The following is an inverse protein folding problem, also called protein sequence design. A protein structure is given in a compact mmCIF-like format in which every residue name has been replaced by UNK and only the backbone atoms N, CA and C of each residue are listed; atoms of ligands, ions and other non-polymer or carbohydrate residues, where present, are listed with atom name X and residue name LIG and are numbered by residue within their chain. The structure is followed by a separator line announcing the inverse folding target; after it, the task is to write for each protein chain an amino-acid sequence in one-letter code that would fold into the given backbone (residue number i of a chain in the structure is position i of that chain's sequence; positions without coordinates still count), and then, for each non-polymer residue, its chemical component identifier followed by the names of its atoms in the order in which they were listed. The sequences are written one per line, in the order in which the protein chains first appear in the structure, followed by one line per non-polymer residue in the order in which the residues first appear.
data_IF_832225874639
#
_entry.id   IF_832225874639
#
_cell.length_a   1.000
_cell.length_b   1.000
_cell.length_c   1.000
_cell.angle_alpha   90.00
_cell.angle_beta   90.00
_cell.angle_gamma   90.00
#
_symmetry.space_group_name_H-M   'P 1'
#
loop_
_entity.id
_entity.type
_entity.pdbx_description
1 polymer ?
#
# COMPACT_ATOMS: atom_id res chain seq x y z
N UNK A 1 25.45 -8.31 -17.30
CA UNK A 1 25.03 -8.66 -16.23
C UNK A 1 24.86 -7.90 -14.93
N UNK A 2 23.86 -7.00 -14.83
CA UNK A 2 23.65 -6.18 -13.36
C UNK A 2 23.19 -6.74 -12.48
N UNK A 3 23.67 -7.97 -11.88
CA UNK A 3 23.13 -8.08 -10.71
C UNK A 3 22.65 -7.56 -9.84
N UNK A 4 21.64 -7.31 -9.62
CA UNK A 4 21.36 -6.54 -8.30
C UNK A 4 21.19 -7.52 -7.35
N UNK A 5 21.47 -7.07 -6.06
CA UNK A 5 22.04 -7.67 -4.64
C UNK A 5 20.75 -8.37 -4.34
N UNK A 6 19.96 -7.86 -4.69
CA UNK A 6 18.00 -8.54 -5.13
C UNK A 6 18.23 -10.19 -5.61
N UNK A 7 18.71 -10.02 -6.81
CA UNK A 7 18.88 -10.98 -8.01
C UNK A 7 19.56 -12.03 -7.37
N UNK A 8 20.96 -11.33 -6.84
CA UNK A 8 21.88 -12.62 -6.20
C UNK A 8 21.29 -13.16 -4.98
N UNK A 9 20.48 -12.02 -4.02
CA UNK A 9 19.77 -12.99 -2.80
C UNK A 9 18.81 -13.56 -3.09
N UNK A 10 18.13 -13.82 -3.90
CA UNK A 10 16.80 -14.60 -4.80
C UNK A 10 17.46 -15.70 -5.64
N UNK A 11 18.37 -15.44 -6.26
CA UNK A 11 19.24 -16.77 -6.79
C UNK A 11 19.53 -17.45 -5.53
N UNK A 12 20.28 -17.04 -4.33
CA UNK A 12 20.88 -17.65 -3.16
C UNK A 12 19.48 -18.63 -2.52
N UNK A 13 18.47 -18.15 -2.42
CA UNK A 13 17.62 -18.38 -1.94
C UNK A 13 16.92 -19.56 -2.43
N UNK A 14 16.75 -19.02 -3.70
CA UNK A 14 16.37 -19.97 -5.13
C UNK A 14 17.02 -21.12 -4.93
N UNK A 15 18.21 -21.45 -5.11
CA UNK A 15 19.28 -22.40 -5.18
C UNK A 15 19.17 -23.19 -3.06
N UNK A 16 19.32 -22.44 -2.33
CA UNK A 16 18.76 -22.93 -1.07
C UNK A 16 17.39 -23.49 -1.20
N UNK A 17 16.81 -23.11 -1.45
CA UNK A 17 15.28 -23.72 -1.17
C UNK A 17 15.27 -25.17 -2.30
N UNK A 18 16.10 -25.11 -3.45
CA UNK A 18 16.08 -26.52 -4.52
C UNK A 18 16.83 -27.41 -4.38
N UNK A 19 18.05 -27.03 -3.19
CA UNK A 19 18.77 -28.04 -1.74
C UNK A 19 18.04 -28.42 -1.28
N UNK A 20 17.23 -27.76 -0.43
CA UNK A 20 16.18 -28.28 0.83
C UNK A 20 14.95 -28.38 0.70
N UNK A 21 13.90 -28.96 -0.36
CA UNK A 21 12.72 -28.95 -0.21
C UNK A 21 11.88 -28.98 0.53
N UNK A 22 11.19 -27.98 0.92
CA UNK A 22 10.56 -28.03 1.79
C UNK A 22 8.91 -28.67 1.65
N UNK A 23 8.85 -29.62 2.28
CA UNK A 23 7.71 -30.09 2.18
C UNK A 23 6.88 -29.85 3.36
N UNK A 24 5.50 -29.41 2.71
CA UNK A 24 4.62 -29.46 3.60
C UNK A 24 3.51 -30.37 3.23
N UNK A 25 3.07 -30.93 4.40
CA UNK A 25 2.45 -32.46 4.27
C UNK A 25 0.84 -32.10 4.79
N UNK A 26 0.36 -30.67 5.25
CA UNK A 26 -1.00 -30.62 5.51
C UNK A 26 -1.02 -29.07 5.30
N UNK A 27 -2.13 -28.62 5.12
CA UNK A 27 -2.57 -27.17 5.10
C UNK A 27 -3.18 -26.90 6.55
N UNK A 28 -2.62 -25.40 7.03
CA UNK A 28 -3.30 -25.07 7.89
C UNK A 28 -4.90 -24.96 7.89
N UNK A 29 -5.61 -25.35 9.00
CA UNK A 29 -7.42 -25.17 9.03
C UNK A 29 -7.83 -23.82 8.65
N UNK A 30 -6.65 -22.92 9.39
CA UNK A 30 -7.91 -21.45 8.45
C UNK A 30 -6.80 -21.61 7.42
N UNK A 31 -6.57 -22.01 6.42
CA UNK A 31 -6.27 -21.83 5.17
C UNK A 31 -6.64 -22.59 4.00
N UNK A 32 -7.59 -23.98 4.96
CA UNK A 32 -8.17 -25.03 4.15
C UNK A 32 -10.10 -23.98 4.27
N UNK A 33 -10.06 -23.47 5.33
CA UNK A 33 -11.56 -22.72 5.53
C UNK A 33 -11.50 -21.83 4.59
N UNK A 34 -10.65 -20.99 3.91
CA UNK A 34 -10.52 -19.91 2.43
C UNK A 34 -10.88 -20.61 1.11
N UNK A 35 -10.43 -21.88 1.23
CA UNK A 35 -10.42 -22.88 -0.17
C UNK A 35 -12.18 -22.81 -0.41
N UNK A 36 -12.39 -23.64 -1.39
CA UNK A 36 -13.89 -23.97 -2.18
C UNK A 36 -14.05 -25.21 -0.89
N UNK A 37 -15.35 -25.45 -0.76
CA UNK A 37 -15.62 -26.61 0.56
C UNK A 37 -15.61 -28.03 -0.32
N UNK A 38 -15.40 -28.94 0.13
CA UNK A 38 -14.54 -30.09 -0.57
C UNK A 38 -13.74 -30.03 -1.68
N UNK A 39 -12.76 -29.27 -1.09
CA UNK A 39 -11.15 -29.99 -2.12
C UNK A 39 -10.62 -30.57 -1.68
N UNK A 40 -9.54 -31.47 -2.57
CA UNK A 40 -8.69 -32.13 -1.65
C UNK A 40 -7.26 -31.70 -2.36
N UNK A 41 -6.30 -31.31 -1.61
CA UNK A 41 -5.05 -30.56 -1.92
C UNK A 41 -4.50 -32.19 -2.40
N UNK A 42 -4.02 -31.71 -3.59
CA UNK A 42 -2.69 -32.83 -4.14
C UNK A 42 -1.20 -32.92 -3.32
N UNK A 43 -1.16 -31.60 -3.84
CA UNK A 43 0.16 -31.41 -3.35
C UNK A 43 0.52 -29.94 -3.23
N UNK A 44 1.64 -29.80 -1.93
CA UNK A 44 2.23 -28.05 -2.12
C UNK A 44 3.45 -27.95 -1.72
N UNK A 45 3.98 -27.51 -2.82
CA UNK A 45 5.47 -27.49 -3.09
C UNK A 45 6.01 -25.59 -3.03
N UNK A 46 7.46 -25.81 -2.53
CA UNK A 46 8.33 -24.19 -2.78
C UNK A 46 8.25 -23.82 -3.77
N UNK A 47 7.43 -22.24 -4.26
CA UNK A 47 6.94 -21.23 -5.45
C UNK A 47 7.70 -20.33 -5.10
N UNK A 48 8.65 -19.52 -6.32
CA UNK A 48 9.27 -18.38 -6.39
C UNK A 48 10.00 -18.18 -5.23
N UNK A 49 10.62 -17.11 -5.10
CA UNK A 49 11.70 -16.52 -4.07
C UNK A 49 11.39 -15.28 -3.23
N UNK A 50 11.46 -15.05 -2.27
CA UNK A 50 10.91 -13.72 -1.46
C UNK A 50 11.82 -13.78 -0.24
N UNK A 51 12.54 -12.65 0.27
CA UNK A 51 13.25 -12.25 1.14
C UNK A 51 12.44 -12.08 2.64
N UNK A 52 11.53 -12.16 2.12
CA UNK A 52 10.53 -11.89 3.71
C UNK A 52 9.59 -13.07 4.00
N UNK A 53 9.52 -13.78 2.79
CA UNK A 53 7.83 -14.32 3.33
C UNK A 53 8.86 -16.17 2.61
N UNK A 54 7.93 -16.64 3.22
CA UNK A 54 7.90 -18.05 2.58
C UNK A 54 7.01 -18.02 1.63
N UNK A 55 6.95 -18.93 0.02
CA UNK A 55 5.82 -18.67 -0.95
C UNK A 55 6.17 -20.16 -1.62
N UNK A 56 4.42 -20.55 -1.42
CA UNK A 56 4.28 -22.01 -1.99
C UNK A 56 2.98 -22.06 -2.75
N UNK A 57 3.43 -22.89 -3.78
CA UNK A 57 2.14 -23.20 -4.80
C UNK A 57 0.90 -24.63 -3.63
N UNK A 58 0.32 -24.47 -4.19
CA UNK A 58 -1.05 -25.40 -3.77
C UNK A 58 -2.08 -25.70 -4.79
N UNK A 59 -1.71 -27.22 -5.13
CA UNK A 59 -2.47 -27.66 -6.13
C UNK A 59 -3.46 -28.21 -5.68
N UNK A 60 -4.94 -28.32 -5.89
CA UNK A 60 -5.90 -28.39 -5.08
C UNK A 60 -6.82 -29.28 -6.19
N UNK A 61 -7.54 -30.51 -6.00
CA UNK A 61 -8.75 -31.01 -6.68
C UNK A 61 -9.96 -30.10 -6.36
N UNK A 62 -10.69 -29.88 -7.17
CA UNK A 62 -12.02 -29.27 -6.57
C UNK A 62 -13.04 -30.83 -6.59
N UNK A 63 -14.51 -30.82 -6.25
CA UNK A 63 -15.10 -31.61 -6.23
C UNK A 63 -15.82 -31.83 -7.72
N UNK A 64 -15.40 -31.75 -8.25
CA UNK A 64 -15.81 -31.94 -10.46
C UNK A 64 -14.50 -32.48 -10.69
N UNK A 65 -13.67 -32.55 -10.03
CA UNK A 65 -12.25 -33.26 -10.52
C UNK A 65 -11.12 -32.17 -11.29
N UNK A 66 -11.78 -30.67 -11.24
CA UNK A 66 -10.78 -29.49 -11.52
C UNK A 66 -9.66 -29.63 -10.87
N UNK A 67 -8.38 -28.96 -11.59
CA UNK A 67 -7.33 -28.83 -10.45
C UNK A 67 -7.74 -27.52 -10.84
N UNK A 68 -7.05 -27.25 -9.73
CA UNK A 68 -6.91 -25.79 -9.69
C UNK A 68 -5.37 -25.09 -8.48
N UNK A 69 -4.63 -24.31 -8.93
CA UNK A 69 -3.52 -24.18 -8.40
C UNK A 69 -3.61 -22.50 -7.37
N UNK A 70 -2.87 -22.45 -6.08
CA UNK A 70 -3.33 -21.08 -5.47
C UNK A 70 -1.52 -20.67 -5.51
N UNK A 71 -1.21 -19.37 -4.91
CA UNK A 71 0.02 -19.21 -4.45
C UNK A 71 -0.25 -18.58 -3.09
N UNK A 72 0.66 -18.95 -1.77
CA UNK A 72 0.57 -18.47 -0.99
C UNK A 72 2.04 -18.02 -0.07
N UNK A 73 1.89 -16.64 0.68
CA UNK A 73 2.81 -16.14 1.20
C UNK A 73 2.60 -16.21 2.66
N UNK A 74 3.68 -16.90 3.56
CA UNK A 74 4.04 -17.14 4.97
C UNK A 74 4.46 -15.93 5.07
N UNK A 75 4.38 -15.72 6.38
CA UNK A 75 5.41 -14.91 7.64
C UNK A 75 5.94 -15.79 8.17
N UNK A 76 7.58 -15.69 7.76
CA UNK A 76 8.46 -16.53 8.91
C UNK A 76 8.84 -15.62 10.58
N UNK A 77 8.51 -17.32 11.09
CA UNK A 77 8.91 -17.16 12.77
C UNK A 77 10.25 -16.47 12.73
N UNK A 78 10.32 -15.15 13.45
CA UNK A 78 11.41 -14.44 13.80
C UNK A 78 12.29 -13.68 12.43
N UNK A 79 11.58 -13.49 11.45
CA UNK A 79 11.87 -12.34 10.30
C UNK A 79 10.66 -11.34 10.39
N UNK A 80 9.45 -11.65 10.87
CA UNK A 80 8.62 -10.48 11.47
C UNK A 80 8.89 -10.14 12.54
N UNK A 81 9.57 -8.70 13.09
CA UNK A 81 9.93 -8.67 14.29
C UNK A 81 9.15 -8.99 15.70
N UNK A 82 7.40 -9.00 15.36
CA UNK A 82 6.24 -9.37 15.83
C UNK A 82 5.61 -10.12 15.00
N UNK A 83 4.35 -10.51 15.91
CA UNK A 83 3.52 -11.06 14.74
C UNK A 83 2.97 -10.12 14.12
N UNK A 84 2.24 -8.62 14.91
CA UNK A 84 1.47 -7.59 14.28
C UNK A 84 2.59 -7.35 13.43
N UNK A 85 3.48 -6.89 13.09
CA UNK A 85 4.47 -6.66 11.86
C UNK A 85 3.74 -7.98 10.74
N UNK A 86 3.82 -9.02 10.68
CA UNK A 86 3.43 -10.60 10.24
C UNK A 86 1.85 -9.99 9.46
N UNK A 87 0.95 -9.60 10.65
CA UNK A 87 -0.58 -9.17 10.23
C UNK A 87 -0.48 -8.40 9.22
N UNK A 88 0.34 -7.06 9.55
CA UNK A 88 0.06 -5.57 9.03
C UNK A 88 0.81 -5.94 7.51
N UNK A 89 1.78 -6.68 7.36
CA UNK A 89 1.89 -7.59 6.23
C UNK A 89 1.41 -8.16 5.13
N UNK A 90 0.58 -9.37 5.41
CA UNK A 90 -0.33 -9.73 5.05
C UNK A 90 -1.58 -9.12 4.76
N UNK A 91 -1.89 -8.06 5.71
CA UNK A 91 -3.42 -7.39 5.61
C UNK A 91 -2.97 -6.32 4.05
N UNK A 92 -1.99 -5.48 4.83
CA UNK A 92 -1.57 -4.68 3.90
C UNK A 92 -1.58 -5.45 2.49
N UNK A 93 -0.52 -6.28 2.25
CA UNK A 93 -0.63 -7.02 0.48
C UNK A 93 -2.53 -7.52 0.27
N UNK A 94 -3.41 -8.14 0.78
CA UNK A 94 -4.68 -8.26 0.48
C UNK A 94 -5.49 -7.01 0.20
N UNK A 95 -5.45 -6.18 0.95
CA UNK A 95 -6.23 -4.82 0.59
C UNK A 95 -5.45 -4.20 -0.29
N UNK A 96 -4.26 -4.11 -0.41
CA UNK A 96 -3.39 -3.61 -1.91
C UNK A 96 -4.01 -4.55 -2.63
N UNK A 97 -4.01 -5.49 -3.36
CA UNK A 97 -4.12 -6.35 -4.53
C UNK A 97 -5.65 -6.18 -4.46
N UNK A 98 -6.10 -6.52 -4.05
CA UNK A 98 -8.24 -6.45 -3.72
C UNK A 98 -8.27 -5.36 -4.46
N UNK A 99 -8.03 -4.07 -4.50
CA UNK A 99 -8.23 -2.62 -4.92
C UNK A 99 -7.57 -2.82 -6.15
N UNK A 100 -6.12 -3.16 -6.44
CA UNK A 100 -5.75 -3.20 -7.91
C UNK A 100 -6.53 -3.78 -8.92
N UNK A 101 -6.41 -5.20 -7.96
CA UNK A 101 -7.58 -6.47 -9.30
C UNK A 101 -9.07 -5.57 -9.55
N UNK A 102 -9.61 -4.29 -8.81
CA UNK A 102 -10.63 -4.51 -9.10
C UNK A 102 -10.59 -3.27 -10.12
N UNK A 103 -9.34 -2.79 -10.49
CA UNK A 103 -9.34 -1.75 -11.60
C UNK A 103 -8.81 -2.54 -12.92
N UNK A 104 -7.79 -4.02 -12.71
CA UNK A 104 -7.57 -4.67 -13.34
C UNK A 104 -7.10 -6.60 -13.32
N UNK A 105 -8.53 -6.67 -13.20
CA UNK A 105 -8.69 -7.95 -12.80
C UNK A 105 -7.90 -8.85 -13.56
N UNK A 106 -7.94 -8.97 -15.18
CA UNK A 106 -7.18 -9.69 -15.51
C UNK A 106 -5.46 -9.42 -15.69
N UNK A 107 -5.04 -8.94 -15.23
CA UNK A 107 -3.76 -8.71 -14.93
C UNK A 107 -2.94 -8.75 -13.71
N UNK A 108 -3.78 -9.27 -12.64
CA UNK A 108 -3.48 -9.53 -11.24
C UNK A 108 -3.67 -10.97 -10.97
N UNK A 109 -3.02 -11.40 -10.21
CA UNK A 109 -3.39 -12.44 -9.42
C UNK A 109 -4.72 -12.60 -8.41
N UNK A 110 -5.67 -13.12 -8.45
CA UNK A 110 -6.95 -13.10 -8.22
C UNK A 110 -6.80 -13.17 -6.00
N UNK A 111 -6.88 -12.00 -6.13
CA UNK A 111 -6.42 -12.11 -3.97
C UNK A 111 -7.70 -13.16 -3.67
N UNK A 112 -7.25 -14.03 -2.42
CA UNK A 112 -8.87 -15.24 -1.95
C UNK A 112 -9.05 -14.55 -0.82
N UNK A 113 -7.75 -14.85 0.01
CA UNK A 113 -7.87 -14.16 1.20
C UNK A 113 -6.43 -14.01 2.08
N UNK A 114 -6.81 -12.96 3.17
CA UNK A 114 -5.38 -13.63 4.53
C UNK A 114 -6.03 -13.36 5.31
N UNK A 115 -5.12 -14.14 6.74
CA UNK A 115 -5.53 -14.33 7.96
C UNK A 115 -4.45 -15.20 8.69
N UNK A 116 -4.31 -15.53 10.32
CA UNK A 116 -3.68 -16.11 10.79
C UNK A 116 -3.98 -17.04 11.24
N UNK A 117 -2.57 -18.40 10.72
CA UNK A 117 -2.38 -19.40 11.32
C UNK A 117 -3.55 -20.04 12.94
N UNK A 118 -4.33 -21.33 12.12
CA UNK A 118 -4.79 -21.72 13.91
C UNK A 118 -3.84 -22.62 14.46
N UNK A 119 -2.84 -23.25 13.67
CA UNK A 119 -1.83 -24.08 14.44
C UNK A 119 -0.95 -23.74 15.07
N UNK A 120 0.13 -21.98 14.26
CA UNK A 120 0.78 -21.53 15.06
C UNK A 120 0.24 -19.74 14.99
N UNK A 121 0.31 -19.54 16.35
CA UNK A 121 -0.02 -18.02 16.23
C UNK A 121 1.10 -17.02 15.99
N UNK A 122 -0.06 -15.84 15.50
CA UNK A 122 1.50 -14.64 15.04
C UNK A 122 1.99 -15.31 13.53
N UNK A 123 1.60 -15.94 13.02
CA UNK A 123 2.10 -16.50 11.79
C UNK A 123 0.85 -16.06 11.29
N UNK A 124 1.28 -15.61 10.01
CA UNK A 124 -0.31 -14.92 8.64
C UNK A 124 0.31 -15.32 7.57
N UNK A 125 -0.54 -15.72 6.69
CA UNK A 125 -0.70 -15.91 4.97
C UNK A 125 -1.72 -14.55 4.70
N UNK A 126 -1.25 -15.05 3.30
CA UNK A 126 -2.05 -14.34 2.76
C UNK A 126 -1.58 -15.40 1.04
N UNK A 127 -3.23 -15.39 0.28
CA UNK A 127 -3.65 -16.44 -0.74
C UNK A 127 -4.09 -15.95 -2.13
N UNK A 128 -4.02 -16.34 -2.76
CA UNK A 128 -4.55 -15.75 -4.26
C UNK A 128 -4.22 -16.91 -5.60
N UNK A 129 -5.04 -16.28 -6.67
CA UNK A 129 -5.08 -17.47 -8.00
C UNK A 129 -3.47 -17.95 -8.15
N UNK A 130 -2.85 -18.95 -8.49
CA UNK A 130 -1.77 -19.04 -9.01
C UNK A 130 -1.48 -19.17 -10.56
N UNK A 131 -0.55 -18.00 -10.55
CA UNK A 131 -0.05 -18.20 -11.95
C UNK A 131 1.61 -18.35 -12.80
N UNK A 132 1.67 -19.41 -13.34
CA UNK A 132 3.09 -19.82 -13.98
C UNK A 132 3.68 -18.37 -14.38
N UNK A 133 4.39 -18.10 -14.09
CA UNK A 133 5.24 -17.15 -15.03
C UNK A 133 6.62 -16.61 -15.37
N UNK A 134 6.85 -16.43 -16.43
CA UNK A 134 8.38 -16.27 -17.50
C UNK A 134 9.53 -15.00 -17.05
N UNK A 135 10.29 -15.22 -16.16
CA UNK A 135 11.29 -14.30 -16.24
C UNK A 135 11.58 -13.31 -17.21
N UNK A 136 10.72 -12.58 -17.96
CA UNK A 136 10.88 -11.82 -19.41
C UNK A 136 9.91 -10.93 -18.86
N UNK A 137 10.96 -9.81 -19.66
CA UNK A 137 10.68 -8.02 -19.47
C UNK A 137 9.24 -8.22 -20.39
N UNK A 138 8.51 -7.52 -20.25
CA UNK A 138 6.79 -7.38 -20.20
C UNK A 138 7.02 -6.56 -21.93
N UNK A 139 6.38 -6.67 -22.74
CA UNK A 139 6.44 -5.70 -23.62
C UNK A 139 6.11 -4.39 -23.24
N UNK A 140 7.02 -3.53 -23.39
CA UNK A 140 6.41 -2.17 -23.35
C UNK A 140 5.14 -1.51 -23.73
N UNK A 141 4.65 -1.60 -24.98
CA UNK A 141 3.52 -1.07 -25.05
C UNK A 141 1.98 -1.52 -24.08
N UNK A 142 2.09 -3.05 -24.00
CA UNK A 142 1.19 -3.58 -23.62
C UNK A 142 1.02 -3.01 -21.99
N UNK A 143 2.55 -3.34 -21.64
CA UNK A 143 2.62 -3.17 -19.86
C UNK A 143 2.76 -1.42 -19.26
N UNK A 144 2.53 -0.86 -20.44
CA UNK A 144 2.60 0.58 -20.00
C UNK A 144 0.98 0.52 -20.64
N UNK A 145 0.34 0.58 -20.96
CA UNK A 145 -1.07 0.55 -21.24
C UNK A 145 -2.06 0.20 -20.13
N UNK A 146 -1.65 -1.02 -19.91
CA UNK A 146 -2.46 -1.38 -18.62
C UNK A 146 -2.05 -0.61 -17.52
N UNK A 147 -0.70 -0.24 -17.18
CA UNK A 147 -0.71 0.85 -15.75
C UNK A 147 -1.39 2.09 -16.01
N UNK A 148 -1.43 2.57 -17.78
CA UNK A 148 -1.96 3.96 -17.33
C UNK A 148 -3.72 3.70 -17.49
N UNK A 149 -4.10 2.45 -18.02
CA UNK A 149 -5.34 2.36 -17.47
C UNK A 149 -5.71 2.43 -16.17
N UNK A 150 -4.91 1.52 -15.70
CA UNK A 150 -4.98 1.66 -13.80
C UNK A 150 -5.61 3.17 -13.56
N UNK A 151 -3.92 3.91 -13.97
CA UNK A 151 -4.37 5.46 -13.37
C UNK A 151 -5.45 5.65 -13.73
N UNK A 152 -6.06 5.74 -15.00
CA UNK A 152 -7.00 6.88 -15.70
C UNK A 152 -8.30 6.23 -14.84
N UNK A 153 -8.99 4.90 -14.85
CA UNK A 153 -10.14 4.04 -14.29
C UNK A 153 -9.64 5.00 -12.49
N UNK A 154 -9.13 4.94 -11.90
CA UNK A 154 -9.39 4.94 -10.69
C UNK A 154 -9.14 6.60 -10.35
N UNK A 155 -8.71 7.58 -11.38
CA UNK A 155 -8.12 8.92 -11.06
C UNK A 155 -9.46 9.20 -10.61
N UNK A 156 -9.75 10.39 -9.16
CA UNK A 156 -10.33 10.67 -8.49
C UNK A 156 -11.22 9.84 -7.48
N UNK A 157 -11.14 8.81 -8.12
CA UNK A 157 -11.92 7.43 -7.01
C UNK A 157 -11.56 7.25 -5.50
N UNK A 158 -10.06 7.89 -5.31
CA UNK A 158 -10.31 7.67 -3.62
C UNK A 158 -11.33 7.62 -2.79
N UNK A 159 -11.49 6.54 -1.72
CA UNK A 159 -12.39 6.29 -0.96
C UNK A 159 -12.97 7.66 0.06
N UNK A 160 -11.69 8.70 0.00
CA UNK A 160 -12.00 9.77 0.49
C UNK A 160 -11.91 11.03 0.00
N UNK A 161 -11.33 10.57 -1.16
CA UNK A 161 -10.79 11.33 -2.41
C UNK A 161 -9.74 12.66 -1.93
N UNK A 162 -8.67 11.74 -0.48
CA UNK A 162 -7.42 12.16 -0.06
C UNK A 162 -6.48 11.27 -0.56
N UNK A 163 -5.21 11.44 -0.53
CA UNK A 163 -3.79 10.58 -0.93
C UNK A 163 -3.88 9.82 0.51
N UNK A 164 -3.14 8.58 0.67
CA UNK A 164 -3.49 7.71 1.23
C UNK A 164 -3.95 6.56 0.91
N UNK A 165 -4.02 5.54 2.33
CA UNK A 165 -4.76 4.24 2.13
C UNK A 165 -5.60 3.53 3.02
N UNK A 166 -6.22 2.73 3.15
CA UNK A 166 -7.09 2.55 4.54
C UNK A 166 -6.35 1.69 5.73
N UNK A 167 -5.29 0.85 5.11
CA UNK A 167 -4.60 0.21 5.95
C UNK A 167 -2.99 0.50 5.36
N UNK A 168 -2.13 0.41 6.52
CA UNK A 168 -0.34 0.28 5.91
C UNK A 168 -0.12 -0.98 4.85
N UNK A 169 0.70 -0.20 3.86
CA UNK A 169 0.92 -1.39 2.95
C UNK A 169 2.44 -1.27 3.11
N UNK A 170 3.08 -2.47 2.85
CA UNK A 170 4.50 -3.10 2.95
C UNK A 170 5.50 -2.30 1.68
N UNK A 171 6.92 -1.21 1.45
CA UNK A 171 6.90 -1.63 0.08
C UNK A 171 8.26 -2.42 0.67
N UNK A 172 8.61 -3.49 0.16
CA UNK A 172 9.26 -4.86 0.91
C UNK A 172 8.98 -5.02 2.20
N UNK A 173 9.54 -4.84 3.01
CA UNK A 173 9.33 -4.94 4.91
C UNK A 173 9.38 -3.53 5.28
N UNK A 174 9.35 -2.25 4.40
CA UNK A 174 9.33 -0.90 5.43
C UNK A 174 7.71 -0.75 5.24
N UNK A 175 6.79 -0.12 6.14
CA UNK A 175 5.97 -0.04 6.16
C UNK A 175 5.60 1.41 5.65
N UNK A 176 4.53 1.91 4.73
CA UNK A 176 4.08 2.85 3.99
C UNK A 176 3.59 3.49 4.45
N UNK A 177 3.54 4.50 5.56
CA UNK A 177 3.06 5.81 5.83
C UNK A 177 1.77 6.49 5.48
N UNK A 178 0.52 5.39 5.19
CA UNK A 178 -0.65 5.36 4.63
C UNK A 178 -1.63 6.56 5.38
N UNK A 179 -1.22 6.94 6.03
CA UNK A 179 -2.09 8.30 7.11
C UNK A 179 -2.96 9.34 5.79
N UNK A 180 -3.87 9.76 5.70
CA UNK A 180 -4.85 10.71 4.58
C UNK A 180 -4.32 11.77 4.79
N UNK A 181 -3.94 12.42 3.68
CA UNK A 181 -3.31 13.69 3.98
C UNK A 181 -4.57 14.09 2.53
N UNK A 182 -4.51 15.26 2.84
CA UNK A 182 -5.48 16.73 1.73
C UNK A 182 -4.07 16.87 0.52
N UNK A 183 -3.17 16.83 1.00
CA UNK A 183 -2.09 17.15 -0.31
C UNK A 183 -1.24 16.54 -0.29
N UNK A 184 -1.07 16.35 -1.58
CA UNK A 184 0.15 15.30 -2.31
C UNK A 184 1.37 15.83 -1.86
N UNK A 185 1.92 17.00 -1.86
CA UNK A 185 3.18 17.20 -1.25
C UNK A 185 3.13 16.84 0.53
N UNK A 186 2.35 16.88 1.07
CA UNK A 186 2.33 16.36 2.51
C UNK A 186 2.64 14.72 2.49
N UNK A 187 0.96 14.44 1.94
CA UNK A 187 1.48 12.74 2.29
C UNK A 187 3.03 12.40 1.79
N UNK A 188 3.55 12.78 0.16
CA UNK A 188 4.94 12.25 -0.16
C UNK A 188 6.00 12.71 0.64
N UNK A 189 5.63 13.77 1.65
CA UNK A 189 7.09 14.23 2.16
C UNK A 189 7.04 13.39 3.60
N UNK A 190 5.97 12.86 4.13
CA UNK A 190 5.67 12.03 4.95
C UNK A 190 6.07 10.51 5.09
N UNK A 191 6.05 10.07 3.47
CA UNK A 191 6.00 8.77 3.26
C UNK A 191 7.50 9.11 2.77
N UNK A 192 8.40 10.06 2.13
CA UNK A 192 10.19 10.21 1.95
C UNK A 192 10.60 10.12 3.50
N UNK A 193 9.71 11.10 4.35
CA UNK A 193 10.67 11.03 5.93
C UNK A 193 10.54 9.50 6.83
N UNK A 194 9.70 8.41 6.80
CA UNK A 194 9.82 7.31 6.85
C UNK A 194 10.55 6.76 6.08
N UNK A 195 10.93 6.65 5.39
CA UNK A 195 11.90 6.18 3.92
C UNK A 195 13.22 6.41 4.29
N UNK A 196 13.37 7.59 4.94
CA UNK A 196 14.34 8.24 5.35
C UNK A 196 14.97 7.43 6.63
N UNK A 197 14.04 7.54 7.78
CA UNK A 197 14.43 7.40 8.92
C UNK A 197 14.66 6.30 8.60
N UNK A 198 14.29 5.00 8.08
CA UNK A 198 14.65 3.24 7.94
C UNK A 198 15.96 3.08 7.34
N UNK A 199 16.37 4.03 6.30
CA UNK A 199 17.91 4.48 5.96
C UNK A 199 18.96 5.09 7.17
N UNK A 200 18.14 5.76 8.32
CA UNK A 200 19.16 6.27 9.41
C UNK A 200 19.65 5.18 10.41
N UNK A 201 18.13 4.53 10.49
CA UNK A 201 17.76 3.58 11.75
C UNK A 201 19.04 2.14 10.84
N UNK A 202 19.07 1.79 9.91
CA UNK A 202 19.70 0.93 9.23
C UNK A 202 21.44 1.28 8.98
N UNK A 203 21.96 2.48 9.37
CA UNK A 203 23.56 3.08 8.69
C UNK A 203 23.56 4.04 10.18
N UNK A 204 22.87 4.43 10.94
CA UNK A 204 23.07 5.36 12.12
C UNK A 204 23.35 7.01 11.15
N UNK A 205 23.78 7.40 12.06
CA UNK A 205 23.82 9.14 11.68
C UNK A 205 25.16 9.30 10.60
N UNK A 206 24.31 10.52 9.54
CA UNK A 206 25.19 11.07 8.79
C UNK A 206 24.77 12.75 8.79
N UNK A 207 25.56 13.43 9.20
CA UNK A 207 25.06 15.02 9.15
C UNK A 207 25.27 15.46 8.21
N UNK A 208 25.86 15.14 7.27
CA UNK A 208 25.87 15.58 5.68
C UNK A 208 24.33 15.27 4.87
N UNK A 209 24.58 14.03 5.24
CA UNK A 209 22.96 13.28 4.49
C UNK A 209 21.72 13.85 5.29
N UNK A 210 21.56 14.15 6.36
CA UNK A 210 20.84 15.05 7.46
C UNK A 210 20.59 15.89 6.58
N UNK A 211 21.44 17.09 6.26
CA UNK A 211 21.52 18.44 5.79
C UNK A 211 20.57 18.17 4.56
N UNK A 212 21.38 17.41 3.60
CA UNK A 212 20.65 17.07 2.03
C UNK A 212 19.31 16.65 2.33
N UNK A 213 19.04 16.30 3.13
CA UNK A 213 17.71 15.69 3.56
C UNK A 213 16.37 16.72 3.86
N UNK A 214 16.69 17.68 4.69
CA UNK A 214 16.37 18.47 5.09
C UNK A 214 15.76 19.71 4.20
N UNK A 215 17.11 19.64 3.37
CA UNK A 215 17.13 20.76 2.01
C UNK A 215 16.58 20.20 0.78
N UNK A 216 16.18 18.59 0.80
CA UNK A 216 15.55 18.30 0.12
C UNK A 216 13.80 18.61 0.62
N UNK A 217 13.59 18.00 1.91
CA UNK A 217 12.51 17.95 2.04
C UNK A 217 11.80 19.56 2.75
N UNK A 218 12.52 20.56 2.46
CA UNK A 218 12.03 22.35 2.81
C UNK A 218 12.28 23.26 1.69
N UNK A 219 12.74 22.55 0.60
CA UNK A 219 13.07 23.16 -0.79
C UNK A 219 12.61 22.46 -1.52
N UNK A 220 12.86 21.04 -1.63
CA UNK A 220 12.40 20.39 -3.14
C UNK A 220 11.84 19.83 -3.26
N UNK A 221 11.12 19.22 -2.81
CA UNK A 221 9.87 18.37 -2.15
C UNK A 221 8.40 19.56 -2.55
N UNK A 222 8.37 20.57 -1.61
CA UNK A 222 7.13 21.54 -1.80
C UNK A 222 7.80 22.73 -3.24
N UNK A 223 9.05 22.66 -4.07
CA UNK A 223 8.96 22.77 -5.26
C UNK A 223 8.41 22.52 -6.60
N UNK A 224 8.66 20.92 -6.19
CA UNK A 224 8.24 20.51 -7.09
C UNK A 224 6.82 19.80 -6.97
N UNK A 225 6.43 19.80 -5.64
CA UNK A 225 5.06 19.10 -5.76
C UNK A 225 4.06 19.85 -5.42
N UNK A 226 4.07 21.21 -4.91
CA UNK A 226 2.93 22.04 -4.36
C UNK A 226 2.51 22.80 -5.80
N UNK A 227 3.18 23.09 -6.90
CA UNK A 227 2.37 23.77 -7.92
C UNK A 227 1.76 22.90 -8.64
N UNK A 228 2.03 21.30 -8.28
CA UNK A 228 0.57 20.35 -8.85
C UNK A 228 -0.54 20.76 -8.14
N UNK A 229 -1.22 21.74 -7.49
CA UNK A 229 -2.48 21.71 -6.27
C UNK A 229 -2.30 23.23 -6.48
N UNK A 230 -1.42 24.22 -7.10
CA UNK A 230 -1.39 25.42 -6.89
C UNK A 230 -1.41 26.41 -7.99
N UNK A 231 -1.65 27.67 -8.22
CA UNK A 231 -1.71 28.74 -9.18
C UNK A 231 -2.75 28.07 -10.08
N UNK A 232 -3.87 27.96 -9.84
CA UNK A 232 -4.87 26.46 -10.53
C UNK A 232 -5.22 25.75 -11.29
N UNK A 233 -3.70 25.12 -10.69
CA UNK A 233 -3.81 23.42 -11.06
C UNK A 233 -4.36 22.76 -9.83
N UNK A 234 -5.27 21.26 -10.59
CA UNK A 234 -4.75 20.32 -9.51
C UNK A 234 -4.74 18.98 -10.16
N UNK A 235 -4.49 17.91 -9.20
CA UNK A 235 -4.49 16.83 -9.65
C UNK A 235 -5.37 15.92 -8.55
N UNK A 236 -5.96 15.02 -9.02
CA UNK A 236 -6.76 14.09 -8.37
C UNK A 236 -5.80 12.75 -7.94
N UNK A 237 -6.46 11.93 -6.62
CA UNK A 237 -5.33 10.71 -6.51
C UNK A 237 -6.12 9.76 -7.27
N UNK A 238 -5.28 8.46 -7.47
CA UNK A 238 -4.95 7.61 -9.07
C UNK A 238 -4.71 6.21 -7.57
N UNK A 239 -5.10 5.61 -7.94
CA UNK A 239 -4.23 3.74 -7.66
C UNK A 239 -3.04 3.67 -8.01
N UNK A 240 -1.91 3.63 -7.46
CA UNK A 240 -0.58 3.58 -7.37
C UNK A 240 0.14 2.37 -6.91
N UNK A 241 0.63 1.29 -7.52
CA UNK A 241 0.73 0.30 -7.49
C UNK A 241 2.42 0.55 -6.36
N UNK A 242 3.05 1.16 -6.64
CA UNK A 242 4.32 1.36 -5.94
C UNK A 242 5.41 0.56 -5.74
N UNK A 243 5.57 -0.39 -6.30
CA UNK A 243 6.30 -1.69 -6.46
C UNK A 243 6.58 -2.14 -7.88
N UNK A 244 6.17 -1.18 -9.28
CA UNK A 244 6.34 -1.68 -10.62
C UNK A 244 7.57 -1.90 -10.93
N UNK A 245 8.69 -2.71 -10.79
CA UNK A 245 9.86 -3.26 -11.30
C UNK A 245 9.27 -4.47 -12.06
N UNK A 246 10.29 -5.03 -12.88
CA UNK A 246 10.57 -6.13 -13.47
C UNK A 246 10.00 -7.36 -13.05
N UNK A 247 10.58 -7.07 -11.42
CA UNK A 247 10.63 -8.22 -10.41
C UNK A 247 9.12 -8.57 -10.14
N UNK A 248 7.91 -7.66 -10.82
CA UNK A 248 6.49 -7.47 -10.31
C UNK A 248 5.51 -7.38 -11.25
N UNK A 249 6.20 -7.92 -12.72
CA UNK A 249 5.50 -7.61 -13.74
C UNK A 249 6.02 -8.78 -14.85
N UNK A 250 5.24 -9.90 -14.92
CA UNK A 250 6.12 -10.72 -15.66
C UNK A 250 4.66 -11.16 -16.53
N UNK A 251 5.16 -12.04 -17.90
CA UNK A 251 4.13 -12.67 -18.72
C UNK A 251 3.66 -13.85 -17.92
N UNK A 252 2.56 -13.92 -18.25
CA UNK A 252 2.10 -15.91 -17.32
C UNK A 252 2.38 -16.56 -18.54
N UNK A 253 2.67 -17.85 -18.34
CA UNK A 253 3.52 -18.93 -19.49
C UNK A 253 2.54 -19.54 -20.71
N UNK A 254 0.89 -19.37 -19.77
CA UNK A 254 0.33 -20.30 -19.98
C UNK A 254 -0.67 -19.45 -21.71
N UNK A 255 -1.07 -18.12 -20.82
CA UNK A 255 -1.34 -17.13 -21.96
C UNK A 255 -0.71 -15.94 -22.40
N UNK A 256 0.43 -15.95 -22.15
CA UNK A 256 1.39 -14.59 -21.97
C UNK A 256 0.87 -13.68 -22.32
N UNK A 257 -0.02 -13.07 -21.19
CA UNK A 257 -0.99 -12.17 -20.31
C UNK A 257 0.29 -11.35 -19.25
N UNK A 258 0.35 -10.34 -19.67
CA UNK A 258 1.18 -9.76 -18.37
C UNK A 258 0.02 -9.54 -16.84
N UNK A 259 1.10 -10.59 -16.27
CA UNK A 259 0.36 -10.43 -14.74
C UNK A 259 1.68 -9.29 -13.94
N UNK A 260 0.54 -8.28 -13.01
CA UNK A 260 0.66 -7.58 -12.41
C UNK A 260 0.93 -8.12 -10.72
N UNK A 261 1.97 -8.16 -9.97
CA UNK A 261 1.54 -8.54 -8.38
C UNK A 261 2.77 -7.86 -7.42
N UNK A 262 2.65 -8.22 -6.19
CA UNK A 262 3.27 -7.12 -5.46
C UNK A 262 3.22 -5.79 -5.16
N UNK A 263 1.94 -5.64 -5.31
CA UNK A 263 1.07 -4.21 -5.00
C UNK A 263 1.50 -3.83 -3.78
N UNK A 264 2.12 -2.40 -3.17
CA UNK A 264 2.03 -1.67 -1.96
C UNK A 264 1.44 -0.61 -2.03
N UNK A 265 0.11 -0.78 -2.56
CA UNK A 265 -0.43 -0.01 -3.35
C UNK A 265 -1.13 1.31 -2.42
N UNK A 266 -1.58 2.93 -2.86
CA UNK A 266 -2.09 3.63 -2.18
C UNK A 266 -2.70 4.65 -3.11
N UNK A 267 -3.84 5.98 -2.22
CA UNK A 267 -3.78 6.58 -3.34
C UNK A 267 -3.11 8.29 -3.50
N UNK A 268 -2.58 8.01 -4.61
CA UNK A 268 -1.40 9.23 -5.02
C UNK A 268 -1.47 9.59 -6.26
N UNK A 269 -0.35 10.51 -6.41
CA UNK A 269 0.25 11.00 -7.93
C UNK A 269 0.27 10.51 -9.24
N UNK A 270 -0.19 9.56 -10.21
CA UNK A 270 -0.16 8.81 -11.21
C UNK A 270 1.89 9.26 -11.46
N UNK A 271 2.10 10.05 -11.88
CA UNK A 271 3.89 10.26 -11.93
C UNK A 271 4.76 9.13 -10.27
N UNK A 272 4.36 8.98 -9.85
CA UNK A 272 5.11 8.19 -8.53
C UNK A 272 5.12 7.23 -8.73
N UNK A 273 4.56 6.15 -9.56
CA UNK A 273 4.26 4.74 -10.06
C UNK A 273 6.09 4.70 -10.70
N UNK A 274 6.04 5.60 -11.26
CA UNK A 274 7.41 5.80 -12.36
C UNK A 274 8.60 5.69 -11.94
N UNK A 275 8.51 6.32 -10.85
CA UNK A 275 9.87 6.08 -9.69
C UNK A 275 10.85 5.25 -10.20
N UNK A 276 10.70 3.68 -10.21
CA UNK A 276 11.18 2.59 -10.17
C UNK A 276 11.51 2.37 -11.76
N UNK A 277 11.01 2.58 -12.85
CA UNK A 277 11.40 2.83 -14.56
C UNK A 277 12.33 3.72 -14.87
N UNK A 278 12.70 4.83 -13.73
CA UNK A 278 13.37 5.78 -14.22
C UNK A 278 14.89 5.37 -13.62
N UNK A 279 15.17 4.19 -13.03
CA UNK A 279 16.07 3.48 -12.39
C UNK A 279 17.10 2.21 -13.24
N UNK A 280 18.38 3.12 -13.53
CA UNK A 280 18.71 2.46 -14.58
C UNK A 280 18.93 0.57 -14.31
N UNK A 281 18.80 0.26 -13.14
CA UNK A 281 19.08 -0.75 -13.20
C UNK A 281 17.66 -1.73 -13.44
N UNK A 282 16.57 -1.46 -13.95
CA UNK A 282 15.48 -2.11 -13.72
C UNK A 282 15.25 -2.15 -15.68
N UNK A 283 16.28 -1.58 -16.47
CA UNK A 283 16.02 -1.69 -17.93
C UNK A 283 14.66 -0.87 -18.82
N UNK A 284 13.73 -0.50 -17.46
CA UNK A 284 12.79 0.29 -18.54
C UNK A 284 13.11 1.72 -18.87
N UNK A 285 13.19 2.37 -17.81
CA UNK A 285 13.76 3.70 -18.48
C UNK A 285 13.12 5.19 -19.53
N UNK A 286 13.73 5.47 -20.32
CA UNK A 286 13.51 6.33 -21.14
C UNK A 286 11.86 6.21 -22.11
N UNK A 287 11.80 4.90 -22.82
CA UNK A 287 11.16 4.17 -23.23
C UNK A 287 10.00 4.26 -22.93
N UNK A 288 9.83 3.66 -21.94
CA UNK A 288 8.72 3.17 -20.81
C UNK A 288 7.97 4.57 -20.64
N UNK A 289 8.95 5.91 -20.01
CA UNK A 289 8.28 6.58 -19.59
C UNK A 289 7.55 7.53 -20.91
N UNK A 290 8.13 7.57 -21.61
CA UNK A 290 7.44 8.29 -23.32
C UNK A 290 6.21 7.51 -23.58
N UNK A 291 6.43 6.29 -23.48
CA UNK A 291 4.76 5.53 -24.16
C UNK A 291 3.74 6.07 -23.05
N UNK A 292 4.35 6.25 -21.55
CA UNK A 292 3.20 6.54 -20.76
C UNK A 292 2.64 7.82 -20.41
N UNK A 293 3.95 8.91 -21.39
CA UNK A 293 3.44 10.18 -21.40
C UNK A 293 2.15 10.27 -22.42
N UNK A 294 2.54 9.66 -23.60
CA UNK A 294 1.87 9.38 -25.08
C UNK A 294 0.49 9.44 -24.68
N UNK A 295 0.09 8.57 -23.03
CA UNK A 295 -0.89 8.06 -23.37
C UNK A 295 -1.60 8.64 -22.07
N UNK A 296 -1.13 9.05 -20.99
CA UNK A 296 -1.35 10.25 -19.92
C UNK A 296 -0.87 11.67 -19.93
N UNK A 297 -0.17 11.85 -20.77
CA UNK A 297 0.19 13.21 -20.62
C UNK A 297 1.37 13.63 -19.90
N UNK A 298 1.84 14.53 -19.16
CA UNK A 298 2.61 15.08 -18.02
C UNK A 298 1.57 16.05 -17.69
N UNK A 299 1.58 15.59 -16.13
CA UNK A 299 1.33 16.78 -15.33
C UNK A 299 1.87 18.27 -15.31
N UNK A 300 1.03 18.99 -15.20
CA UNK A 300 1.28 20.24 -15.24
C UNK A 300 2.00 21.26 -13.81
N UNK A 301 3.25 21.77 -13.56
CA UNK A 301 3.70 21.99 -14.42
C UNK A 301 4.77 20.84 -15.30
N UNK A 302 4.65 21.16 -16.53
CA UNK A 302 5.73 20.17 -17.78
C UNK A 302 7.00 20.38 -17.48
N UNK A 303 7.33 21.38 -16.97
CA UNK A 303 8.80 21.76 -16.96
C UNK A 303 9.63 20.94 -16.00
N UNK A 304 8.86 20.78 -14.75
CA UNK A 304 9.09 19.78 -13.81
C UNK A 304 8.93 18.44 -14.04
N UNK A 305 8.43 17.60 -14.85
CA UNK A 305 7.83 16.43 -14.84
C UNK A 305 9.28 15.03 -14.68
N UNK A 306 10.76 16.09 -15.59
CA UNK A 306 11.60 15.11 -15.22
C UNK A 306 12.36 15.28 -13.60
N UNK A 307 12.24 16.34 -12.73
CA UNK A 307 12.49 16.57 -11.85
C UNK A 307 11.67 16.13 -10.93
N UNK A 308 10.57 15.75 -10.80
CA UNK A 308 9.61 15.07 -9.79
C UNK A 308 9.28 13.79 -10.25
N UNK A 309 9.93 12.90 -11.42
CA UNK A 309 10.25 11.72 -11.60
C UNK A 309 11.85 11.20 -10.71
N UNK A 310 12.61 12.52 -11.10
CA UNK A 310 13.82 12.06 -10.20
C UNK A 310 13.77 12.29 -8.73
N UNK A 311 13.02 12.85 -7.99
CA UNK A 311 11.98 12.88 -6.70
C UNK A 311 11.42 11.47 -6.71
N UNK A 312 10.90 11.30 -7.26
CA UNK A 312 9.89 10.08 -7.21
C UNK A 312 10.74 8.89 -7.22
N UNK A 313 12.05 8.72 -7.88
CA UNK A 313 13.08 7.67 -7.87
C UNK A 313 14.14 7.73 -6.50
N UNK A 314 14.19 8.73 -6.07
CA UNK A 314 15.15 9.18 -5.11
C UNK A 314 14.08 7.67 -3.50
N UNK A 315 12.95 7.41 -3.75
CA UNK A 315 11.92 6.72 -2.66
C UNK A 315 12.85 5.42 -2.65
N UNK A 316 12.98 4.74 -3.87
CA UNK A 316 13.56 3.41 -4.01
C UNK A 316 15.07 3.78 -3.74
N UNK A 317 15.72 4.68 -4.43
CA UNK A 317 17.03 4.38 -4.27
C UNK A 317 17.78 4.56 -2.20
N UNK A 318 16.66 5.64 -1.34
CA UNK A 318 16.92 5.16 0.00
C UNK A 318 16.65 3.60 0.34
N UNK A 319 15.26 3.22 -0.19
CA UNK A 319 15.06 1.76 0.34
C UNK A 319 15.86 1.25 0.05
N UNK A 320 16.40 0.54 -1.28
CA UNK A 320 18.01 -0.10 -1.39
C UNK A 320 18.91 0.40 -0.54
N UNK A 321 18.78 1.96 -0.57
CA UNK A 321 20.05 1.64 0.96
C UNK A 321 19.93 0.97 2.01
N UNK A 322 18.84 1.36 2.93
CA UNK A 322 18.59 0.83 4.01
C UNK A 322 18.37 -0.77 3.63
N UNK A 323 17.98 -1.58 2.64
CA UNK A 323 17.88 -2.75 2.35
C UNK A 323 18.93 -3.69 2.02
N UNK A 324 20.04 -3.09 1.84
CA UNK A 324 20.92 -3.36 1.45
C UNK A 324 22.47 -2.41 1.68
N UNK A 325 22.84 -2.82 3.20
CA UNK A 325 23.84 -2.11 4.19
C UNK A 325 24.89 -2.12 3.97
N UNK A 326 25.65 -3.07 3.18
CA UNK A 326 26.44 -2.99 2.43
C UNK A 326 27.25 -2.91 1.35
N UNK A 327 26.03 -2.52 0.74
CA UNK A 327 26.18 -1.63 -0.77
C UNK A 327 25.96 -0.59 -0.84
N UNK A 328 27.45 0.15 -0.03
CA UNK A 328 27.44 1.57 -0.20
C UNK A 328 26.68 2.44 -1.57
N UNK A 329 26.93 1.97 -2.76
CA UNK A 329 26.33 2.70 -3.63
C UNK A 329 25.45 2.98 -3.89
N UNK A 330 23.95 2.52 -3.27
CA UNK A 330 22.94 3.17 -3.19
C UNK A 330 22.60 4.68 -2.35
N UNK A 331 23.37 4.06 -1.10
CA UNK A 331 23.39 5.29 -0.15
C UNK A 331 24.17 6.59 -0.86
N UNK A 332 25.22 6.43 -1.93
CA UNK A 332 26.12 6.84 -2.61
C UNK A 332 25.00 8.14 -3.76
N UNK A 333 24.34 7.38 -4.40
CA UNK A 333 23.38 7.86 -5.26
C UNK A 333 21.98 8.09 -4.81
N UNK A 334 21.50 7.82 -3.75
CA UNK A 334 20.76 8.83 -2.77
C UNK A 334 21.34 10.40 -2.74
N UNK A 335 22.29 10.27 -1.96
CA UNK A 335 23.32 11.62 -1.42
C UNK A 335 23.27 12.41 -3.08
N UNK A 336 23.99 11.98 -4.11
CA UNK A 336 24.18 12.49 -5.14
C UNK A 336 22.85 13.23 -5.84
N UNK A 337 21.89 11.86 -5.85
CA UNK A 337 20.50 12.39 -6.79
C UNK A 337 20.01 13.85 -6.05
N UNK A 338 19.79 13.67 -4.21
CA UNK A 338 19.23 14.65 -3.44
C UNK A 338 20.23 16.19 -3.79
N UNK A 339 21.63 15.83 -3.39
CA UNK A 339 22.03 17.17 -4.11
C UNK A 339 22.32 17.69 -5.17
N UNK A 340 21.72 16.79 -6.38
CA UNK A 340 21.41 17.00 -7.36
C UNK A 340 20.52 18.13 -7.72
N UNK A 341 19.35 17.92 -7.02
CA UNK A 341 17.85 18.47 -6.97
C UNK A 341 17.94 19.66 -5.78
N UNK A 342 18.27 19.53 -5.25
CA UNK A 342 19.48 20.95 -3.71
C UNK A 342 19.56 21.77 -4.52
N UNK A 343 20.80 21.35 -5.37
CA UNK A 343 21.35 22.74 -6.09
C UNK A 343 21.09 23.12 -6.96
N UNK A 344 19.63 22.45 -8.03
CA UNK A 344 19.01 22.66 -8.50
C UNK A 344 17.84 23.81 -8.07
N UNK A 345 17.83 23.82 -7.12
CA UNK A 345 16.71 24.34 -6.21
C UNK A 345 16.98 25.29 -5.18
N UNK A 346 17.72 25.58 -5.27
CA UNK A 346 18.72 26.06 -3.59
C UNK A 346 18.11 26.79 -2.72
N UNK A 347 16.33 28.01 -3.16
CA UNK A 347 15.65 28.39 -2.86
C UNK A 347 14.39 28.12 -2.66
N UNK A 348 14.26 27.04 -2.80
CA UNK A 348 12.60 26.23 -2.89
C UNK A 348 11.90 26.69 -3.72
N UNK A 349 10.70 26.66 -3.03
CA UNK A 349 9.63 27.65 -3.75
C UNK A 349 9.21 28.97 -3.07
N UNK A 350 10.27 30.06 -3.72
CA UNK A 350 10.23 31.55 -3.16
C UNK A 350 9.43 32.40 -3.53
N UNK A 351 8.70 33.53 -3.34
CA UNK A 351 7.94 34.19 -4.13
C UNK A 351 8.36 34.89 -5.68
N UNK A 352 10.24 34.68 -5.63
CA UNK A 352 10.50 35.00 -6.76
C UNK A 352 10.69 33.86 -7.88
N UNK A 353 10.25 32.38 -7.49
CA UNK A 353 9.52 31.64 -8.49
C UNK A 353 8.44 32.10 -9.27
N UNK A 354 8.71 31.41 -10.67
CA UNK A 354 7.00 31.43 -11.36
C UNK A 354 6.16 30.83 -10.98
N UNK A 355 6.73 29.26 -10.72
CA UNK A 355 5.52 28.49 -10.26
C UNK A 355 4.44 29.07 -8.55
N UNK A 356 5.06 30.36 -7.68
CA UNK A 356 4.92 30.56 -6.47
C UNK A 356 3.45 30.80 -7.09
N UNK A 357 2.60 30.42 -5.71
CA UNK A 357 1.11 30.69 -5.63
C UNK A 357 0.59 30.85 -3.85
N UNK A 358 0.18 31.94 -3.76
CA UNK A 358 -0.17 32.25 -2.24
C UNK A 358 -1.12 31.46 -1.78
N UNK A 359 -2.26 31.06 -2.47
CA UNK A 359 -3.40 30.08 -2.53
C UNK A 359 -3.27 28.84 -1.42
N UNK A 360 -2.20 28.61 -0.77
CA UNK A 360 -1.75 27.50 -0.31
C UNK A 360 -1.33 27.40 0.83
N UNK A 361 -0.67 28.75 0.94
CA UNK A 361 0.41 29.07 2.23
C UNK A 361 -0.82 29.22 3.41
N UNK A 362 -1.99 29.41 3.69
CA UNK A 362 -2.81 29.56 4.56
C UNK A 362 -3.24 27.41 4.84
N UNK A 363 -3.31 26.96 4.14
CA UNK A 363 -3.53 25.46 4.38
C UNK A 363 -2.49 24.72 5.11
N UNK A 364 -1.45 24.93 4.81
CA UNK A 364 -0.35 24.46 5.37
C UNK A 364 -0.02 24.29 6.93
N UNK A 365 -0.17 25.43 6.95
CA UNK A 365 0.12 26.16 8.31
C UNK A 365 -1.01 25.27 9.47
N UNK A 366 -2.41 25.36 8.93
CA UNK A 366 -3.26 24.82 9.72
C UNK A 366 -3.16 22.88 10.06
N UNK A 367 -2.54 22.49 9.61
CA UNK A 367 -2.17 20.85 9.26
C UNK A 367 -1.16 20.38 9.85
N UNK A 368 0.06 21.54 9.98
CA UNK A 368 1.37 21.40 11.03
C UNK A 368 0.55 20.64 12.37
N UNK A 369 -0.12 22.03 12.59
CA UNK A 369 -0.86 21.92 14.11
C UNK A 369 -1.40 20.87 14.66
N UNK A 370 -2.09 20.08 13.87
CA UNK A 370 -2.95 18.89 13.44
C UNK A 370 -2.08 18.12 13.77
N UNK A 371 -1.14 17.49 13.26
CA UNK A 371 0.06 16.64 13.61
C UNK A 371 1.02 16.51 14.61
N UNK A 372 0.84 17.37 15.51
CA UNK A 372 1.08 16.93 16.77
C UNK A 372 0.95 16.45 17.98
N UNK A 373 -0.23 16.12 17.94
CA UNK A 373 -0.95 15.36 18.82
C UNK A 373 -1.64 13.78 18.62
N UNK A 374 -1.19 13.94 17.21
CA UNK A 374 -1.27 12.29 16.72
C UNK A 374 -1.44 11.11 17.48
N UNK A 375 0.12 11.13 17.54
CA UNK A 375 0.59 9.87 18.20
C UNK A 375 -0.19 9.86 20.12
N UNK A 376 -0.13 10.79 20.07
CA UNK A 376 -0.86 10.57 21.38
C UNK A 376 -2.94 9.81 21.39
N UNK A 377 -3.43 10.67 20.36
CA UNK A 377 -4.45 9.75 19.73
C UNK A 377 -4.51 9.02 19.32
N UNK A 378 -3.48 7.80 19.09
CA UNK A 378 -3.20 6.63 18.42
C UNK A 378 -2.98 5.39 19.92
N UNK A 379 -2.31 6.03 20.68
CA UNK A 379 -2.27 5.37 21.46
C UNK A 379 -3.35 5.12 22.63
N UNK A 380 -4.43 6.14 22.74
CA UNK A 380 -5.54 6.23 23.75
C UNK A 380 -6.84 5.83 23.37
N UNK A 381 -6.97 4.57 22.89
CA UNK A 381 -8.21 4.06 22.65
C UNK A 381 -9.03 4.11 23.78
N UNK A 382 -10.30 4.09 23.16
CA UNK A 382 -11.39 4.46 24.36
C UNK A 382 -12.26 3.19 24.23
N UNK A 383 -12.19 2.67 25.60
CA UNK A 383 -13.43 1.49 25.84
C UNK A 383 -14.46 1.74 25.22
N UNK A 384 -15.48 1.44 24.75
CA UNK A 384 -16.87 1.57 25.31
C UNK A 384 -17.71 0.87 25.82
N UNK A 385 -18.19 1.27 27.17
CA UNK A 385 -19.32 0.22 28.29
C UNK A 385 -20.21 1.27 28.84
N UNK A 386 -21.62 0.18 29.22
CA UNK A 386 -22.23 0.80 29.59
C UNK A 386 -23.69 0.99 28.78
N UNK A 387 -24.63 2.28 29.17
CA UNK A 387 -25.70 1.80 27.86
C UNK A 387 -25.89 2.87 27.73
N UNK A 388 -26.33 3.20 26.52
CA UNK A 388 -25.99 4.27 25.22
C UNK A 388 -27.49 4.38 25.15
N UNK A 389 -27.95 5.80 24.88
CA UNK A 389 -28.99 6.38 24.51
C UNK A 389 -28.85 6.33 23.04
N UNK A 390 -29.65 6.32 22.11
CA UNK A 390 -30.04 5.92 20.75
C UNK A 390 -30.33 7.38 20.23
N UNK A 391 -29.54 7.64 19.34
CA UNK A 391 -29.94 9.37 18.63
C UNK A 391 -31.65 8.55 17.78
N UNK A 392 -32.35 9.47 17.72
CA UNK A 392 -33.61 9.35 17.13
C UNK A 392 -33.58 8.88 15.32
N UNK A 393 -32.71 9.16 15.20
CA UNK A 393 -32.36 8.84 13.69
C UNK A 393 -32.02 7.09 13.33
N UNK A 394 -31.04 6.67 14.45
CA UNK A 394 -31.18 5.04 14.86
C UNK A 394 -32.51 4.27 14.80
N UNK A 395 -33.00 5.10 15.68
CA UNK A 395 -34.52 4.14 16.33
C UNK A 395 -35.24 3.94 15.04
N UNK A 396 -35.18 5.37 13.93
CA UNK A 396 -35.88 5.44 12.55
C UNK A 396 -35.39 4.37 11.24
N UNK A 397 -34.44 4.02 12.06
CA UNK A 397 -33.52 3.48 10.59
C UNK A 397 -33.87 1.82 10.91
N UNK A 398 -34.47 1.16 12.26
CA UNK A 398 -34.67 0.61 12.64
C UNK A 398 -35.88 -0.64 12.21
N UNK A 399 -36.00 -1.81 11.58
CA UNK A 399 -37.04 -2.44 10.94
C UNK A 399 -38.33 -1.57 11.10
N UNK A 400 -39.67 -1.57 10.66
CA UNK A 400 -41.09 -1.23 11.06
C UNK A 400 -41.35 -2.24 12.47
N UNK A 401 -42.44 -1.67 12.99
CA UNK A 401 -42.44 -2.38 14.13
C UNK A 401 -41.62 -3.44 15.53
N UNK A 402 -39.98 -2.78 15.40
CA UNK A 402 -39.01 -2.60 15.55
C UNK A 402 -39.16 -2.13 17.14
N UNK A 403 -39.38 -2.76 18.25
CA UNK A 403 -38.86 -2.34 19.82
C UNK A 403 -37.78 -2.16 20.23
N UNK A 404 -36.91 -1.11 20.59
CA UNK A 404 -35.75 -1.44 21.25
C UNK A 404 -35.39 -2.05 22.46
N UNK A 405 -35.03 -3.07 22.94
CA UNK A 405 -34.70 -3.77 24.53
C UNK A 405 -33.48 -3.30 24.87
N UNK A 406 -32.52 -2.84 24.20
CA UNK A 406 -31.32 -2.56 25.00
C UNK A 406 -30.39 -1.98 23.81
N UNK A 407 -29.32 -0.66 24.43
CA UNK A 407 -28.42 -0.07 23.35
C UNK A 407 -27.00 -0.13 24.55
N UNK A 408 -25.80 -0.50 24.10
CA UNK A 408 -24.59 -0.79 24.84
C UNK A 408 -23.67 -0.57 24.11
N UNK A 409 -22.72 0.08 24.89
CA UNK A 409 -20.89 0.56 24.37
C UNK A 409 -20.46 -0.66 24.63
N UNK A 410 -19.47 -0.94 23.43
CA UNK A 410 -19.10 -2.36 22.90
C UNK A 410 -17.88 -2.01 22.27
N UNK A 411 -16.90 -3.05 22.71
CA UNK A 411 -15.28 -2.79 22.20
C UNK A 411 -14.44 -1.78 22.19
N UNK A 412 -13.64 -1.00 21.58
CA UNK A 412 -12.12 -0.42 21.66
C UNK A 412 -12.42 0.68 20.67
N UNK A 413 -11.99 1.53 20.38
CA UNK A 413 -11.94 2.44 19.43
C UNK A 413 -11.25 3.56 19.67
N UNK A 414 -10.73 3.91 18.48
CA UNK A 414 -10.04 5.62 18.65
C UNK A 414 -10.91 6.81 17.65
N UNK A 415 -11.71 6.49 17.49
CA UNK A 415 -12.29 7.22 16.16
C UNK A 415 -13.87 7.54 16.43
N UNK A 416 -14.82 5.96 16.34
CA UNK A 416 -15.85 5.82 16.48
C UNK A 416 -16.13 5.37 17.95
N UNK A 417 -17.59 5.59 18.44
CA UNK A 417 -18.49 5.36 19.45
C UNK A 417 -18.99 4.15 18.84
N UNK A 418 -18.71 2.91 19.53
CA UNK A 418 -18.92 1.37 18.97
C UNK A 418 -19.90 0.65 20.10
N UNK A 419 -20.80 0.10 19.46
CA UNK A 419 -21.76 -0.53 20.74
C UNK A 419 -22.65 -1.63 19.68
N UNK A 420 -23.57 -1.87 20.72
CA UNK A 420 -24.67 -2.83 19.45
C UNK A 420 -25.80 -2.28 20.56
N UNK A 421 -27.34 -2.33 19.34
CA UNK A 421 -28.57 -2.39 19.34
C UNK A 421 -29.10 -3.45 19.18
N UNK A 422 -29.71 -4.05 20.72
CA UNK A 422 -30.57 -4.95 20.67
C UNK A 422 -32.20 -4.76 20.70
N UNK A 423 -33.06 -5.12 19.86
CA UNK A 423 -34.42 -5.10 19.49
C UNK A 423 -35.17 -6.03 19.37
N UNK A 424 -36.59 -6.08 19.67
CA UNK A 424 -37.45 -7.27 19.11
C UNK A 424 -38.49 -7.16 18.01
N UNK A 425 -38.68 -7.89 17.03
CA UNK A 425 -40.20 -7.64 16.63
C UNK A 425 -41.01 -8.04 16.33
N UNK A 426 -42.21 -7.78 16.38
CA UNK A 426 -43.99 -8.78 16.70
C UNK A 426 -43.31 -10.22 16.55
N UNK A 427 -43.58 -11.26 17.10
CA UNK A 427 -43.32 -12.45 16.71
C UNK A 427 -42.12 -13.36 16.51
N UNK A 428 -40.97 -12.66 17.09
CA UNK A 428 -40.03 -13.01 16.61
C UNK A 428 -39.02 -13.06 17.64
N UNK A 429 -37.31 -13.72 17.08
CA UNK A 429 -36.56 -13.51 18.47
C UNK A 429 -36.26 -12.70 18.77
N UNK A 430 -35.74 -11.54 19.36
CA UNK A 430 -34.46 -10.75 19.94
C UNK A 430 -33.33 -10.64 19.24
N UNK A 431 -33.08 -9.79 17.89
CA UNK A 431 -31.89 -9.21 17.10
C UNK A 431 -30.83 -8.41 17.75
N UNK A 432 -29.59 -8.42 17.36
CA UNK A 432 -28.80 -7.61 17.98
C UNK A 432 -27.90 -7.08 16.41
N UNK A 433 -27.78 -5.91 16.42
CA UNK A 433 -27.01 -5.21 15.29
C UNK A 433 -25.89 -4.27 16.03
N UNK A 434 -24.75 -4.56 15.14
CA UNK A 434 -23.58 -3.25 16.03
C UNK A 434 -23.38 -2.49 15.12
N UNK A 435 -23.50 -1.15 15.84
CA UNK A 435 -23.47 -0.04 15.96
C UNK A 435 -21.81 1.14 15.38
N UNK A 436 -21.93 1.31 14.64
CA UNK A 436 -20.35 2.04 14.45
C UNK A 436 -21.14 3.42 14.26
N UNK A 437 -20.38 4.62 15.31
CA UNK A 437 -20.96 6.14 15.06
C UNK A 437 -20.18 6.52 15.04
N UNK A 438 -19.65 7.71 13.82
CA UNK A 438 -18.20 8.67 13.73
C UNK A 438 -19.20 9.84 14.13
N UNK A 439 -18.63 10.94 13.99
CA UNK A 439 -18.38 12.22 14.99
C UNK A 439 -17.58 12.90 13.63
N UNK A 440 -18.26 13.84 13.12
CA UNK A 440 -17.99 14.70 12.59
C UNK A 440 -17.77 16.05 13.69
N UNK A 441 -16.46 15.92 14.06
CA UNK A 441 -15.93 17.24 14.92
C UNK A 441 -15.78 18.69 14.17
N UNK A 442 -15.91 18.79 13.14
CA UNK A 442 -16.25 20.25 12.21
C UNK A 442 -17.69 20.70 12.08
N UNK A 443 -18.90 19.39 12.00
CA UNK A 443 -20.02 19.46 11.65
C UNK A 443 -21.01 18.74 12.43
N UNK A 444 -21.62 19.19 13.31
CA UNK A 444 -22.19 18.29 14.79
C UNK A 444 -23.91 17.37 14.36
N UNK A 445 -22.89 16.46 13.34
CA UNK A 445 -24.29 16.06 12.50
C UNK A 445 -23.54 14.04 12.72
N UNK A 446 -24.23 13.20 13.37
CA UNK A 446 -23.77 11.86 13.29
C UNK A 446 -24.27 10.93 11.38
N UNK A 447 -23.35 10.37 11.10
CA UNK A 447 -23.66 9.18 9.86
C UNK A 447 -23.26 8.01 10.51
N UNK A 448 -24.42 7.01 9.98
CA UNK A 448 -24.46 6.14 10.20
C UNK A 448 -24.16 4.62 9.35
N UNK A 449 -23.58 3.89 9.55
CA UNK A 449 -23.48 2.73 8.29
C UNK A 449 -23.93 0.97 9.34
N UNK A 450 -24.56 0.22 8.75
CA UNK A 450 -25.13 -0.47 9.12
C UNK A 450 -24.30 -2.06 8.25
N UNK A 451 -23.68 -2.92 9.44
CA UNK A 451 -23.10 -4.10 8.96
C UNK A 451 -24.09 -5.06 9.55
N UNK A 452 -24.69 -6.04 8.08
CA UNK A 452 -25.38 -6.97 8.84
C UNK A 452 -24.60 -8.26 8.82
#
# INVERSE_FOLDING_TARGET
MSSLPADEYAAQLKRERELNPVQIDHLDDNVLAVLPDGITVDTIVPSGASAWCQTVRIDARLGDGTVKRYFKKLTLPGKSQSGEVGRRMMEGTFQSETTYASYCPQHVPKPIAFGEYASEPDTWFYLCEYHDMVDELPDMKSFVAIVAKVHKDSMGKSPTQKYGFAVPTHLANVPNDNNWQVSWETWYTQAMEAMFQFEKETHGEDHEFEILFSDLKDKVIPRLLRPLETGGRSIEPCLIHSDLWPGNCMPDADSGEIMIFDSCGYWGHNESDLGSWRAPRYRLGRPFLKEYQKIMGMSEPHCDWDDRNALYALRYDLLLSGLYPNETKFRQLAKKEIKTLVDKFPDGLSEDDPLYSPSLALATTANIAMSENYYQDQSNATAHSGDIVLDPAIISALPKDATVIAARGHGVSNWNVTGYVEFVQKNREPTKWFLKVAFDRALQHKVFTHGG
#
